data_IF_958052574805
#
_entry.id   IF_958052574805
#
_cell.length_a   1.000
_cell.length_b   1.000
_cell.length_c   1.000
_cell.angle_alpha   90.00
_cell.angle_beta   90.00
_cell.angle_gamma   90.00
#
_symmetry.space_group_name_H-M   'P 1'
#
loop_
_entity.id
_entity.type
_entity.pdbx_description
1 polymer ?
#
# COMPACT_ATOMS: atom_id res chain seq x y z
N UNK A 1 21.26 -15.75 -5.05
CA UNK A 1 22.08 -15.18 -4.48
C UNK A 1 22.11 -14.92 -2.84
N UNK A 2 22.11 -16.22 -2.09
CA UNK A 2 22.56 -16.36 -0.91
C UNK A 2 23.33 -16.05 0.14
N UNK A 3 24.44 -15.35 -0.51
CA UNK A 3 25.99 -14.46 -0.01
C UNK A 3 25.90 -13.15 0.07
N UNK A 4 24.87 -12.42 -0.82
CA UNK A 4 24.56 -11.42 -1.08
C UNK A 4 23.60 -11.06 -0.16
N UNK A 5 22.58 -11.76 0.18
CA UNK A 5 21.49 -11.07 1.35
C UNK A 5 22.35 -11.74 3.02
N UNK A 6 23.24 -12.62 3.26
CA UNK A 6 24.10 -12.29 4.38
C UNK A 6 25.15 -11.39 4.37
N UNK A 7 25.49 -10.89 3.22
CA UNK A 7 26.71 -9.35 3.38
C UNK A 7 25.50 -8.17 3.71
N UNK A 8 24.90 -8.28 2.66
CA UNK A 8 23.65 -7.44 3.04
C UNK A 8 23.22 -6.94 4.55
N UNK A 9 23.02 -8.33 5.51
CA UNK A 9 22.28 -8.29 6.51
C UNK A 9 23.09 -8.16 8.06
N UNK A 10 24.30 -8.34 7.38
CA UNK A 10 26.20 -8.29 8.31
C UNK A 10 25.86 -6.38 8.11
N UNK A 11 25.68 -6.27 7.21
CA UNK A 11 26.14 -4.17 6.71
C UNK A 11 25.48 -3.83 7.70
N UNK A 12 23.66 -3.90 7.75
CA UNK A 12 22.42 -3.16 7.74
C UNK A 12 22.43 -3.02 9.50
N UNK A 13 22.64 -4.63 9.70
CA UNK A 13 23.36 -4.66 11.60
C UNK A 13 24.74 -3.82 12.07
N UNK A 14 25.52 -3.97 11.42
CA UNK A 14 26.63 -2.63 11.86
C UNK A 14 26.65 -1.52 12.03
N UNK A 15 25.38 -1.16 11.03
CA UNK A 15 25.44 0.56 10.33
C UNK A 15 24.15 0.71 11.78
N UNK A 16 23.20 0.34 12.14
CA UNK A 16 22.39 0.09 13.21
C UNK A 16 23.30 0.42 14.90
N UNK A 17 24.24 -0.23 15.07
CA UNK A 17 25.07 -1.02 15.96
C UNK A 17 25.71 0.64 16.11
N UNK A 18 26.30 1.32 15.31
CA UNK A 18 27.10 2.18 15.02
C UNK A 18 26.14 3.31 15.45
N UNK A 19 25.23 3.85 15.15
CA UNK A 19 24.41 4.63 14.89
C UNK A 19 23.61 4.80 16.42
N UNK A 20 23.08 3.89 16.92
CA UNK A 20 22.58 3.45 18.41
C UNK A 20 23.44 3.73 19.67
N UNK A 21 24.66 3.04 19.38
CA UNK A 21 25.69 3.37 20.10
C UNK A 21 26.83 4.74 20.46
N UNK A 22 26.39 5.06 19.58
CA UNK A 22 26.73 6.40 19.80
C UNK A 22 26.47 7.77 21.07
N UNK A 23 25.18 7.08 21.51
CA UNK A 23 24.99 7.93 22.59
C UNK A 23 24.13 8.98 22.24
N UNK A 24 22.78 9.32 22.75
CA UNK A 24 22.23 10.83 22.53
C UNK A 24 21.06 10.71 21.17
N UNK A 25 21.05 9.63 20.89
CA UNK A 25 19.61 9.43 19.92
C UNK A 25 18.68 8.69 20.58
N UNK A 26 17.29 9.83 20.62
CA UNK A 26 15.90 9.51 20.98
C UNK A 26 15.25 8.91 19.54
N UNK A 27 15.57 8.79 18.76
CA UNK A 27 14.42 8.80 17.42
C UNK A 27 15.95 8.10 16.28
N UNK A 28 15.18 7.41 15.41
CA UNK A 28 15.90 6.95 13.91
C UNK A 28 14.58 7.15 13.16
N UNK A 29 14.99 7.70 12.11
CA UNK A 29 14.31 8.45 11.04
C UNK A 29 14.92 6.92 9.83
N UNK A 30 14.07 6.42 9.41
CA UNK A 30 14.07 5.51 7.90
C UNK A 30 13.72 5.70 6.93
N UNK A 31 14.38 5.61 6.07
CA UNK A 31 14.13 6.39 4.51
C UNK A 31 14.43 4.81 3.55
N UNK A 32 13.34 4.05 3.39
CA UNK A 32 13.71 3.00 3.01
C UNK A 32 12.65 2.60 2.52
N UNK A 33 12.57 1.60 1.74
CA UNK A 33 11.49 0.80 0.69
C UNK A 33 11.16 -0.41 0.19
N UNK A 34 10.79 -1.38 0.23
CA UNK A 34 10.74 -2.75 -0.37
C UNK A 34 11.80 -3.88 0.21
N UNK A 35 13.10 -4.10 -0.13
CA UNK A 35 14.26 -5.05 0.26
C UNK A 35 14.84 -4.37 1.21
N UNK A 36 15.16 -2.93 1.08
CA UNK A 36 15.68 -2.21 1.66
C UNK A 36 15.22 -2.27 3.63
N UNK A 37 14.14 -1.83 3.22
CA UNK A 37 13.40 -1.92 3.80
C UNK A 37 12.94 -3.28 5.10
N UNK A 38 12.97 -4.16 4.62
CA UNK A 38 12.56 -5.35 4.79
C UNK A 38 14.08 -5.95 5.83
N UNK A 39 15.29 -5.94 5.10
CA UNK A 39 17.04 -5.88 5.65
C UNK A 39 17.12 -5.08 6.98
N UNK A 40 16.52 -3.74 6.93
CA UNK A 40 16.33 -2.98 8.51
C UNK A 40 15.58 -3.33 9.11
N UNK A 41 14.36 -3.98 8.93
CA UNK A 41 13.33 -4.35 10.20
C UNK A 41 14.33 -6.09 10.72
N UNK A 42 14.71 -6.97 9.70
CA UNK A 42 15.53 -7.94 10.40
C UNK A 42 17.10 -7.47 10.87
N UNK A 43 17.74 -6.30 10.74
CA UNK A 43 18.44 -5.98 11.78
C UNK A 43 17.95 -5.32 13.05
N UNK A 44 16.88 -4.61 13.03
CA UNK A 44 16.44 -4.27 14.29
C UNK A 44 16.02 -5.38 15.41
N UNK A 45 15.32 -6.50 14.53
CA UNK A 45 14.90 -7.87 15.21
C UNK A 45 16.69 -8.49 15.54
N UNK A 46 17.52 -8.64 14.71
CA UNK A 46 18.54 -9.02 15.60
C UNK A 46 19.46 -8.15 16.35
N UNK A 47 19.44 -6.94 16.67
CA UNK A 47 20.01 -6.12 17.33
C UNK A 47 18.75 -5.76 18.56
N UNK A 48 17.67 -6.10 18.97
CA UNK A 48 16.41 -5.48 19.56
C UNK A 48 16.74 -5.00 21.26
N UNK A 49 17.26 -5.46 21.84
CA UNK A 49 18.10 -5.19 22.64
C UNK A 49 18.48 -3.16 22.55
N UNK A 50 19.11 -2.84 21.55
CA UNK A 50 19.43 -1.36 21.49
C UNK A 50 18.57 -1.22 20.53
N UNK A 51 17.70 -1.74 19.95
CA UNK A 51 16.50 -1.40 18.71
C UNK A 51 15.78 -0.89 19.75
N UNK A 52 15.36 -1.54 20.95
CA UNK A 52 14.28 -0.93 22.12
C UNK A 52 14.10 0.35 22.72
N UNK A 53 15.65 1.12 22.40
CA UNK A 53 16.08 2.09 23.12
C UNK A 53 16.10 3.61 22.85
N UNK A 54 15.45 3.37 21.27
CA UNK A 54 14.96 4.52 20.85
C UNK A 54 13.74 4.49 19.82
N UNK A 55 12.87 5.45 19.07
CA UNK A 55 11.67 5.31 18.62
C UNK A 55 12.01 5.26 17.35
N UNK A 56 11.10 4.79 16.40
CA UNK A 56 11.26 4.35 14.95
C UNK A 56 10.49 5.19 14.58
N UNK A 57 10.88 6.03 13.13
CA UNK A 57 10.16 6.42 12.13
C UNK A 57 10.59 6.04 11.05
N UNK A 58 9.93 5.35 10.46
CA UNK A 58 9.48 4.80 9.06
C UNK A 58 8.70 5.97 8.20
N UNK A 59 9.26 6.29 6.68
CA UNK A 59 8.61 6.60 5.58
C UNK A 59 7.91 5.89 4.91
N UNK A 60 7.68 4.63 5.00
CA UNK A 60 7.13 3.94 4.07
C UNK A 60 6.70 2.23 5.18
N UNK A 61 5.77 1.88 4.57
CA UNK A 61 5.53 0.35 5.25
C UNK A 61 5.73 -0.85 4.30
N UNK A 62 6.02 -1.60 4.84
CA UNK A 62 6.25 -2.96 4.05
C UNK A 62 5.34 -3.72 3.54
N UNK A 63 5.00 -3.69 1.78
CA UNK A 63 4.08 -4.44 1.84
C UNK A 63 4.22 -6.51 1.47
N UNK A 64 5.24 -6.69 2.47
CA UNK A 64 5.43 -7.83 2.07
C UNK A 64 5.99 -8.07 3.85
N UNK A 65 6.67 -9.75 4.48
CA UNK A 65 6.22 -9.99 5.80
C UNK A 65 6.02 -8.81 6.77
N UNK A 66 4.69 -8.12 6.32
CA UNK A 66 3.83 -7.67 7.33
C UNK A 66 3.96 -7.80 9.00
N UNK A 67 4.09 -9.21 8.79
CA UNK A 67 4.23 -10.45 10.61
C UNK A 67 5.28 -10.03 11.19
N UNK A 68 6.30 -9.66 10.59
CA UNK A 68 7.73 -9.24 11.12
C UNK A 68 7.68 -7.77 11.53
N UNK A 69 6.74 -6.74 10.88
CA UNK A 69 6.58 -5.54 10.97
C UNK A 69 5.66 -5.58 12.69
N UNK A 70 4.49 -6.43 12.65
CA UNK A 70 3.47 -6.32 13.61
C UNK A 70 4.67 -7.23 14.83
N UNK A 71 5.32 -7.81 14.69
CA UNK A 71 6.24 -8.35 15.88
C UNK A 71 7.06 -7.15 16.36
N UNK A 72 7.85 -6.38 15.89
CA UNK A 72 8.54 -5.23 16.06
C UNK A 72 7.90 -4.77 16.58
N UNK A 73 6.09 -3.90 16.36
CA UNK A 73 5.37 -3.21 17.04
C UNK A 73 5.68 -3.53 18.62
N UNK A 74 5.54 -5.13 18.51
CA UNK A 74 5.42 -5.35 20.26
C UNK A 74 6.43 -5.48 21.08
N UNK A 75 7.82 -5.16 20.33
CA UNK A 75 8.87 -5.26 20.96
C UNK A 75 9.22 -3.87 21.61
N UNK A 76 9.34 -2.89 20.36
CA UNK A 76 10.31 -1.91 20.36
C UNK A 76 9.49 -0.79 21.46
N UNK A 77 9.91 0.59 21.48
CA UNK A 77 9.30 1.45 22.32
C UNK A 77 8.53 2.71 21.67
N UNK A 78 8.87 2.34 20.61
CA UNK A 78 7.47 3.13 19.91
C UNK A 78 8.00 3.20 18.06
N UNK A 79 6.85 2.70 17.49
CA UNK A 79 7.15 2.31 15.94
C UNK A 79 6.06 3.74 15.41
N UNK A 80 6.76 4.51 14.61
CA UNK A 80 5.63 5.89 13.58
C UNK A 80 5.97 5.39 12.23
N UNK A 81 4.82 5.76 11.55
CA UNK A 81 4.68 5.39 10.15
C UNK A 81 4.57 6.70 9.22
N UNK A 82 5.27 7.37 8.55
CA UNK A 82 5.17 8.29 7.73
C UNK A 82 3.87 7.94 6.43
N UNK A 83 2.23 8.03 6.12
CA UNK A 83 1.83 7.11 5.25
C UNK A 83 0.95 8.11 5.18
N UNK A 84 0.14 8.28 3.54
CA UNK A 84 -1.12 9.41 3.01
C UNK A 84 -2.48 9.13 3.53
N UNK A 85 -3.30 9.83 3.80
CA UNK A 85 -4.18 10.31 4.59
C UNK A 85 -5.24 10.66 3.85
N UNK A 86 -6.32 9.73 3.81
CA UNK A 86 -6.72 9.37 5.58
C UNK A 86 -5.87 7.95 5.82
N UNK A 87 -6.38 7.65 6.82
CA UNK A 87 -5.45 6.27 6.99
C UNK A 87 -6.20 4.87 6.20
N UNK A 88 -7.69 5.51 6.02
CA UNK A 88 -8.37 3.77 5.63
C UNK A 88 -9.28 4.71 4.47
N UNK A 89 -8.85 3.97 3.74
CA UNK A 89 -10.26 4.49 2.47
C UNK A 89 -11.49 3.67 2.00
N UNK A 90 -12.77 4.16 2.93
CA UNK A 90 -13.75 3.24 3.08
C UNK A 90 -14.39 2.52 1.67
N UNK A 91 -14.40 3.27 0.85
CA UNK A 91 -14.88 2.75 -0.47
C UNK A 91 -14.01 1.51 -1.12
N UNK A 92 -12.90 1.95 -0.62
CA UNK A 92 -12.12 0.71 -1.43
C UNK A 92 -11.97 -0.90 -0.52
N UNK A 93 -12.23 -0.28 1.15
CA UNK A 93 -12.01 -1.35 2.08
C UNK A 93 -13.89 -2.11 1.66
N UNK A 94 -14.74 -1.40 1.58
CA UNK A 94 -15.66 -1.87 1.43
C UNK A 94 -15.96 -3.12 0.31
N UNK A 95 -15.52 -2.85 -1.21
CA UNK A 95 -15.01 -2.77 -1.95
C UNK A 95 -13.98 -4.64 -2.41
N UNK A 96 -13.13 -4.12 -1.33
CA UNK A 96 -12.23 -5.62 -0.94
C UNK A 96 -12.93 -6.90 0.20
N UNK A 97 -14.12 -6.30 0.92
CA UNK A 97 -14.57 -6.93 1.90
C UNK A 97 -15.46 -7.70 0.74
N UNK A 98 -16.00 -7.13 0.22
CA UNK A 98 -17.07 -7.62 -1.39
C UNK A 98 -16.26 -8.93 -2.53
N UNK A 99 -15.25 -8.60 -2.66
CA UNK A 99 -14.04 -10.01 -3.27
C UNK A 99 -13.67 -10.87 -2.16
N UNK A 100 -14.36 -10.77 -0.83
CA UNK A 100 -14.21 -12.20 -0.38
C UNK A 100 -15.08 -13.32 -0.25
N UNK A 101 -16.09 -12.89 -0.66
CA UNK A 101 -17.22 -13.57 -0.88
C UNK A 101 -17.28 -14.24 -1.62
N UNK A 102 -17.34 -15.69 -1.35
CA UNK A 102 -17.21 -16.84 -2.29
C UNK A 102 -18.08 -17.57 -3.17
N UNK A 103 -19.55 -16.27 -2.72
CA UNK A 103 -20.81 -16.84 -3.81
C UNK A 103 -21.02 -15.59 -4.71
N UNK A 104 -20.24 -14.37 -4.49
CA UNK A 104 -20.27 -13.78 -4.90
C UNK A 104 -19.15 -13.71 -6.16
N UNK A 105 -20.32 -14.02 -7.29
CA UNK A 105 -19.53 -14.32 -8.65
C UNK A 105 -18.29 -14.29 -9.33
N UNK A 106 -17.84 -15.99 -9.55
CA UNK A 106 -16.81 -16.23 -10.19
C UNK A 106 -16.69 -15.42 -11.31
N UNK A 107 -16.03 -14.19 -11.32
CA UNK A 107 -16.09 -14.05 -12.80
C UNK A 107 -14.52 -14.10 -13.25
N UNK A 108 -13.65 -13.87 -14.72
CA UNK A 108 -12.52 -14.48 -14.78
C UNK A 108 -11.85 -13.27 -14.03
N UNK A 109 -12.20 -12.04 -13.86
CA UNK A 109 -11.45 -11.04 -12.93
C UNK A 109 -11.20 -11.26 -11.57
N UNK A 110 -11.44 -12.21 -11.24
CA UNK A 110 -11.94 -12.65 -9.69
C UNK A 110 -10.78 -13.58 -9.41
N UNK A 111 -9.98 -14.61 -10.59
CA UNK A 111 -9.14 -15.17 -10.12
C UNK A 111 -8.14 -15.50 -9.59
N UNK A 112 -7.27 -14.34 -10.05
CA UNK A 112 -6.38 -13.61 -9.51
C UNK A 112 -6.61 -13.62 -7.85
N UNK A 113 -7.58 -13.07 -7.90
CA UNK A 113 -7.87 -12.55 -6.18
C UNK A 113 -8.32 -13.82 -5.63
N UNK A 114 -8.86 -15.02 -5.95
CA UNK A 114 -8.94 -15.81 -5.38
C UNK A 114 -7.65 -16.97 -4.73
N UNK A 115 -6.51 -16.49 -5.93
CA UNK A 115 -5.34 -17.34 -5.65
C UNK A 115 -4.86 -16.36 -4.74
N UNK A 116 -4.47 -15.26 -4.45
CA UNK A 116 -3.64 -14.67 -3.70
C UNK A 116 -4.52 -14.76 -2.38
N UNK A 117 -5.94 -14.65 -2.24
CA UNK A 117 -6.60 -14.95 -1.15
C UNK A 117 -6.81 -16.71 -0.15
N UNK A 118 -6.29 -17.43 -0.94
CA UNK A 118 -5.79 -19.12 -1.08
C UNK A 118 -4.88 -19.13 -0.01
N UNK A 119 -4.06 -18.27 -1.17
CA UNK A 119 -1.89 -18.43 -0.28
C UNK A 119 -2.18 -17.13 0.39
N UNK A 120 -2.93 -16.18 0.91
CA UNK A 120 -2.95 -15.85 2.49
C UNK A 120 -3.33 -16.31 3.25
N UNK A 121 -4.60 -17.34 3.26
CA UNK A 121 -5.57 -17.86 4.12
C UNK A 121 -4.62 -19.39 4.31
N UNK A 122 -3.69 -19.65 3.20
CA UNK A 122 -3.21 -21.26 3.39
C UNK A 122 -4.03 -22.17 3.08
N UNK A 123 -4.80 -22.29 2.62
CA UNK A 123 -5.58 -22.90 1.85
C UNK A 123 -6.32 -23.02 0.79
N UNK A 124 -7.02 -24.35 0.22
CA UNK A 124 -7.80 -24.66 -1.12
C UNK A 124 -9.04 -24.25 -1.40
N UNK A 125 -9.53 -24.16 -2.68
CA UNK A 125 -11.03 -23.85 -2.82
C UNK A 125 -11.11 -25.11 -3.62
N UNK A 126 -12.17 -26.14 -3.55
CA UNK A 126 -13.00 -27.77 -3.19
C UNK A 126 -12.39 -27.99 -4.44
N UNK A 127 -12.87 -27.02 -5.83
CA UNK A 127 -12.70 -27.18 -7.25
C UNK A 127 -11.73 -26.74 -8.29
N UNK A 128 -10.54 -26.46 -7.83
CA UNK A 128 -9.27 -25.95 -7.92
C UNK A 128 -8.35 -27.02 -8.02
N UNK A 129 -7.55 -27.68 -8.81
CA UNK A 129 -6.68 -28.41 -9.25
C UNK A 129 -5.86 -28.80 -8.52
N UNK A 130 -5.27 -29.44 -7.61
CA UNK A 130 -4.38 -29.32 -7.04
C UNK A 130 -2.46 -29.11 -7.88
N UNK A 131 -2.14 -27.74 -7.44
CA UNK A 131 -0.59 -27.45 -7.49
C UNK A 131 0.43 -27.92 -7.12
N UNK A 132 1.60 -28.25 -7.36
CA UNK A 132 2.56 -28.15 -6.93
C UNK A 132 3.11 -27.44 -5.11
N UNK A 133 2.49 -26.28 -5.42
CA UNK A 133 2.44 -25.23 -4.61
C UNK A 133 1.28 -25.28 -3.65
N UNK A 134 0.67 -26.14 -3.60
CA UNK A 134 -0.94 -26.39 -2.58
C UNK A 134 -0.28 -27.27 -1.20
N UNK A 135 0.75 -27.38 -1.02
CA UNK A 135 1.29 -27.92 0.57
C UNK A 135 1.73 -26.80 1.46
N UNK A 136 1.21 -27.26 2.43
CA UNK A 136 1.66 -26.59 3.87
C UNK A 136 3.26 -26.56 3.60
N UNK A 137 3.96 -26.35 4.89
CA UNK A 137 5.38 -26.10 5.16
C UNK A 137 5.87 -27.43 5.57
N UNK A 138 4.76 -28.45 5.83
CA UNK A 138 5.13 -29.73 6.38
C UNK A 138 5.04 -30.94 5.18
N UNK A 139 5.03 -30.17 3.88
CA UNK A 139 4.50 -31.05 2.30
C UNK A 139 3.06 -31.66 2.31
N UNK A 140 2.18 -31.26 3.69
CA UNK A 140 0.88 -31.82 3.15
C UNK A 140 -0.11 -30.86 2.82
N UNK A 141 -1.22 -31.91 1.98
CA UNK A 141 -2.20 -30.80 1.00
C UNK A 141 -2.50 -29.80 2.04
N UNK A 142 -2.87 -28.54 1.08
CA UNK A 142 -3.37 -27.40 1.88
C UNK A 142 -5.14 -27.84 2.52
N UNK A 143 -5.23 -27.71 3.23
CA UNK A 143 -7.15 -27.70 2.99
C UNK A 143 -8.15 -26.77 2.91
N UNK A 144 -9.30 -27.20 2.77
CA UNK A 144 -10.11 -26.65 1.98
C UNK A 144 -10.21 -25.57 2.55
N UNK A 145 -10.80 -24.21 1.89
CA UNK A 145 -11.36 -23.35 2.45
C UNK A 145 -12.69 -23.31 2.87
N UNK A 146 -12.99 -22.79 4.30
CA UNK A 146 -14.37 -22.80 4.52
C UNK A 146 -14.81 -21.38 4.01
N UNK A 147 -13.97 -20.53 4.43
CA UNK A 147 -14.56 -19.13 3.94
C UNK A 147 -13.03 -18.18 3.42
N UNK A 148 -13.11 -17.43 2.62
CA UNK A 148 -11.60 -16.50 1.76
C UNK A 148 -12.07 -15.06 2.74
N UNK A 149 -12.61 -15.06 4.11
CA UNK A 149 -12.70 -13.70 4.64
C UNK A 149 -11.11 -13.44 5.16
N UNK A 150 -10.28 -12.85 5.12
CA UNK A 150 -9.11 -12.50 5.82
C UNK A 150 -9.22 -12.05 7.00
N UNK A 151 -8.65 -11.88 8.40
CA UNK A 151 -8.90 -11.35 9.15
C UNK A 151 -7.63 -10.02 9.54
N UNK A 152 -8.13 -9.32 9.10
CA UNK A 152 -7.66 -7.71 8.87
C UNK A 152 -7.42 -7.32 9.92
N UNK A 153 -6.19 -6.49 10.18
CA UNK A 153 -6.14 -5.41 11.59
C UNK A 153 -6.27 -4.15 11.10
N UNK A 154 -5.90 -2.84 11.76
CA UNK A 154 -5.90 -1.40 11.25
C UNK A 154 -4.45 -1.27 10.42
N UNK A 155 -3.28 -2.30 10.85
CA UNK A 155 -2.33 -2.15 10.07
C UNK A 155 -2.28 -2.74 8.72
N UNK A 156 -3.41 -3.88 8.82
CA UNK A 156 -3.19 -4.28 6.97
C UNK A 156 -4.30 -3.23 5.90
N UNK A 157 -4.96 -2.71 7.00
CA UNK A 157 -6.29 -1.37 6.32
C UNK A 157 -5.04 -0.28 6.17
N UNK A 158 -4.16 0.32 6.74
CA UNK A 158 -3.24 1.06 6.81
C UNK A 158 -2.60 0.95 5.26
N UNK A 159 -1.78 -0.54 5.54
CA UNK A 159 -1.35 -0.97 4.20
C UNK A 159 -1.69 -0.78 3.06
N UNK A 160 -2.93 -1.31 2.92
CA UNK A 160 -3.85 -0.97 2.00
C UNK A 160 -4.00 0.10 1.22
N UNK A 161 -4.38 1.02 2.31
CA UNK A 161 -4.73 3.05 2.05
C UNK A 161 -3.42 3.34 1.61
N UNK A 162 -2.30 3.06 1.89
CA UNK A 162 -0.66 3.53 1.40
C UNK A 162 -1.01 3.17 0.29
N UNK A 163 -0.73 2.10 -0.34
CA UNK A 163 -0.66 1.44 -1.57
C UNK A 163 -1.84 2.53 -3.15
N UNK A 164 -3.08 2.00 -2.10
CA UNK A 164 -4.46 2.56 -3.46
C UNK A 164 -4.16 3.97 -3.15
N UNK A 165 -4.17 4.52 -2.40
CA UNK A 165 -4.45 6.02 -2.27
C UNK A 165 -3.36 6.85 -3.63
N UNK A 166 -2.54 6.78 -3.83
CA UNK A 166 -1.87 6.80 -4.56
C UNK A 166 -1.89 6.84 -6.75
N UNK A 167 -2.39 5.62 -6.13
CA UNK A 167 -3.60 4.74 -7.36
C UNK A 167 -4.54 5.77 -8.17
N UNK A 168 -5.21 5.46 -6.92
CA UNK A 168 -6.48 6.65 -7.02
C UNK A 168 -6.37 7.38 -8.04
N UNK A 169 -5.71 8.43 -6.91
CA UNK A 169 -4.99 10.29 -7.15
C UNK A 169 -4.55 10.12 -8.60
N UNK A 170 -3.37 9.04 -9.02
CA UNK A 170 -3.28 8.95 -10.61
C UNK A 170 -4.35 8.33 -11.45
N UNK A 171 -5.12 7.42 -11.13
CA UNK A 171 -6.45 7.20 -11.89
C UNK A 171 -7.21 8.61 -12.22
N UNK A 172 -7.66 9.05 -11.69
CA UNK A 172 -8.75 10.24 -11.34
C UNK A 172 -7.59 11.19 -12.02
N UNK A 173 -6.42 11.82 -11.87
CA UNK A 173 -5.76 12.97 -12.59
C UNK A 173 -5.46 12.41 -14.07
N UNK A 174 -5.43 11.52 -14.73
CA UNK A 174 -5.54 10.78 -16.19
C UNK A 174 -6.88 11.01 -16.30
N UNK A 175 -7.95 10.59 -15.97
CA UNK A 175 -9.06 10.46 -16.21
C UNK A 175 -9.99 12.04 -16.73
N UNK A 176 -9.61 12.76 -15.32
CA UNK A 176 -9.59 14.63 -15.16
C UNK A 176 -9.04 15.18 -16.90
N UNK A 177 -7.87 14.84 -17.13
CA UNK A 177 -6.88 14.93 -18.27
C UNK A 177 -8.23 14.09 -19.41
N UNK A 178 -8.67 13.35 -19.64
CA UNK A 178 -9.67 12.55 -20.76
C UNK A 178 -10.99 13.68 -20.44
N UNK A 179 -11.20 13.82 -19.74
CA UNK A 179 -12.66 14.37 -19.71
C UNK A 179 -12.38 16.00 -19.84
N UNK A 180 -11.23 16.21 -19.88
CA UNK A 180 -11.06 17.37 -20.26
C UNK A 180 -10.98 17.69 -22.17
N UNK A 181 -9.83 16.75 -22.58
CA UNK A 181 -10.03 16.46 -23.94
C UNK A 181 -10.82 16.06 -24.52
N UNK A 182 -12.10 15.32 -23.70
CA UNK A 182 -13.61 14.88 -24.33
C UNK A 182 -14.51 16.17 -24.27
N UNK A 183 -14.33 17.40 -23.42
CA UNK A 183 -15.01 18.51 -23.57
C UNK A 183 -14.70 19.16 -24.28
N UNK A 184 -13.27 19.43 -25.26
CA UNK A 184 -12.62 20.18 -26.09
C UNK A 184 -13.40 19.67 -27.41
N UNK A 185 -12.42 18.72 -27.90
CA UNK A 185 -12.42 17.39 -28.90
C UNK A 185 -14.15 17.56 -29.70
N UNK A 186 -14.95 16.85 -28.18
CA UNK A 186 -16.02 16.12 -28.73
C UNK A 186 -17.32 17.05 -28.75
N UNK A 187 -16.90 18.49 -27.94
CA UNK A 187 -17.95 19.29 -27.86
C UNK A 187 -18.85 19.13 -26.85
N UNK A 188 -18.44 18.18 -25.93
CA UNK A 188 -19.66 17.83 -24.91
C UNK A 188 -20.85 16.59 -25.14
N UNK A 189 -20.55 15.92 -26.30
CA UNK A 189 -21.42 14.91 -27.29
C UNK A 189 -21.20 13.96 -26.55
N UNK A 190 -22.02 13.06 -25.95
CA UNK A 190 -21.87 11.69 -25.25
C UNK A 190 -20.89 10.65 -26.36
N UNK A 191 -20.42 9.58 -26.02
CA UNK A 191 -19.56 8.98 -26.64
C UNK A 191 -17.85 9.12 -26.56
N UNK A 192 -17.09 8.42 -27.38
CA UNK A 192 -16.21 8.87 -27.66
C UNK A 192 -15.85 9.15 -29.76
N UNK A 193 -15.88 10.72 -29.75
CA UNK A 193 -15.74 11.23 -30.91
C UNK A 193 -14.17 10.94 -31.85
N UNK A 194 -14.20 10.57 -33.53
CA UNK A 194 -12.83 10.54 -34.43
C UNK A 194 -12.07 11.12 -33.48
N UNK A 195 -11.72 12.72 -33.54
CA UNK A 195 -10.79 13.61 -32.68
C UNK A 195 -10.51 13.23 -30.99
N UNK A 196 -11.13 12.39 -30.91
CA UNK A 196 -10.10 12.24 -29.34
C UNK A 196 -9.89 10.69 -29.44
N UNK A 197 -10.63 9.71 -30.65
CA UNK A 197 -9.84 8.88 -30.53
C UNK A 197 -8.16 9.08 -31.24
N UNK A 198 -8.19 9.59 -32.13
CA UNK A 198 -6.80 9.98 -32.84
C UNK A 198 -5.88 11.19 -31.90
N UNK A 199 -6.47 11.16 -30.54
CA UNK A 199 -5.65 12.04 -29.43
C UNK A 199 -4.19 11.48 -29.26
N UNK A 200 -3.03 11.60 -29.63
CA UNK A 200 -2.11 11.18 -29.53
C UNK A 200 -1.57 11.37 -27.88
N UNK A 201 -0.28 10.54 -27.56
CA UNK A 201 0.06 11.09 -25.93
C UNK A 201 0.81 11.92 -25.58
N UNK A 202 1.39 12.77 -26.46
CA UNK A 202 2.28 14.15 -26.79
C UNK A 202 1.39 14.86 -26.11
N UNK A 203 -0.18 15.18 -27.58
CA UNK A 203 -0.83 15.85 -27.13
C UNK A 203 -1.50 16.17 -25.82
N UNK A 204 -2.13 14.26 -25.09
CA UNK A 204 -2.53 14.33 -23.91
C UNK A 204 -1.78 14.99 -22.57
N UNK A 205 -0.47 14.63 -22.67
CA UNK A 205 0.80 15.15 -22.04
C UNK A 205 0.91 16.43 -21.86
N UNK A 206 0.65 17.03 -23.20
CA UNK A 206 1.10 18.45 -22.89
C UNK A 206 -0.08 19.81 -22.83
N UNK A 207 -1.03 19.39 -23.68
CA UNK A 207 -2.19 20.10 -23.39
C UNK A 207 -3.36 19.43 -22.55
N UNK A 208 -3.43 18.57 -22.07
CA UNK A 208 -4.80 18.20 -21.25
C UNK A 208 -4.28 18.21 -19.66
N UNK A 209 -3.19 17.20 -19.48
CA UNK A 209 -2.49 16.35 -18.45
C UNK A 209 -1.42 17.92 -17.68
N UNK A 210 -0.69 18.45 -18.37
CA UNK A 210 0.35 19.36 -17.91
C UNK A 210 -0.54 20.38 -17.09
N UNK A 211 -1.45 21.35 -17.99
CA UNK A 211 -2.34 22.73 -17.43
C UNK A 211 -3.58 21.72 -16.67
N UNK A 212 -3.55 20.63 -16.27
CA UNK A 212 -4.98 20.29 -15.85
C UNK A 212 -4.79 21.03 -14.24
N UNK A 213 -6.67 21.28 -14.45
CA UNK A 213 -6.61 21.83 -12.61
C UNK A 213 -8.15 21.03 -12.26
N UNK A 214 -8.19 20.80 -10.91
CA UNK A 214 -8.88 19.90 -10.60
C UNK A 214 -8.95 19.89 -8.49
N UNK A 215 -9.60 19.41 -8.01
CA UNK A 215 -9.68 19.51 -6.58
C UNK A 215 -10.33 18.04 -6.58
N UNK A 216 -9.95 17.06 -5.79
CA UNK A 216 -10.67 15.67 -5.51
C UNK A 216 -12.13 16.04 -4.77
N UNK A 217 -12.04 17.09 -3.71
CA UNK A 217 -13.21 17.66 -2.84
C UNK A 217 -14.18 18.70 -3.50
N UNK A 218 -13.38 18.97 -4.89
CA UNK A 218 -13.90 20.18 -5.81
C UNK A 218 -15.68 20.10 -5.71
N UNK A 219 -16.02 21.13 -6.20
CA UNK A 219 -17.08 21.06 -6.81
C UNK A 219 -17.75 20.48 -7.95
N UNK A 220 -18.48 19.03 -8.34
CA UNK A 220 -18.47 18.58 -9.25
C UNK A 220 -17.71 17.42 -9.42
N UNK A 221 -16.78 17.49 -8.35
CA UNK A 221 -16.20 16.18 -8.26
C UNK A 221 -17.02 14.89 -8.58
N UNK A 222 -16.24 13.57 -9.58
CA UNK A 222 -16.69 12.55 -9.20
C UNK A 222 -15.24 11.34 -8.05
N UNK A 223 -14.34 12.17 -7.71
CA UNK A 223 -13.89 11.51 -6.56
C UNK A 223 -14.67 10.79 -5.48
N UNK A 224 -14.05 9.89 -5.05
CA UNK A 224 -14.22 9.22 -3.36
C UNK A 224 -14.56 10.17 -2.22
N UNK A 225 -15.74 10.17 -1.79
CA UNK A 225 -15.35 11.13 -0.12
C UNK A 225 -14.27 10.92 0.27
N UNK A 226 -13.76 12.35 1.27
CA UNK A 226 -12.45 11.60 1.94
C UNK A 226 -10.91 11.85 1.10
N UNK A 227 -11.13 12.05 -0.22
CA UNK A 227 -10.00 12.22 -1.07
C UNK A 227 -9.60 13.45 -1.19
N UNK A 228 -8.52 14.41 -0.81
CA UNK A 228 -8.25 15.55 -0.71
C UNK A 228 -6.74 15.76 -1.59
N UNK A 229 -6.76 16.61 -2.03
CA UNK A 229 -5.99 17.07 -2.91
C UNK A 229 -6.38 17.20 -4.59
N UNK A 230 -5.28 17.33 -5.20
CA UNK A 230 -5.43 17.46 -6.71
C UNK A 230 -4.28 17.98 -7.41
N UNK A 231 -4.37 18.77 -8.64
CA UNK A 231 -3.84 19.39 -9.71
C UNK A 231 -3.90 20.54 -9.76
N UNK A 232 -3.01 21.48 -9.29
CA UNK A 232 -2.95 23.01 -10.00
C UNK A 232 -2.27 23.60 -11.13
N UNK A 233 -1.81 24.49 -11.86
CA UNK A 233 -1.40 24.60 -13.22
C UNK A 233 -0.47 25.11 -13.01
N UNK A 234 0.39 25.39 -11.92
CA UNK A 234 1.64 25.51 -11.46
C UNK A 234 2.22 24.40 -10.83
N UNK A 235 1.58 23.77 -10.73
CA UNK A 235 2.41 21.76 -10.23
C UNK A 235 3.45 21.31 -11.50
N UNK A 236 4.47 21.23 -10.27
CA UNK A 236 5.45 20.14 -11.49
C UNK A 236 4.79 19.14 -12.39
N UNK A 237 5.52 18.71 -13.70
CA UNK A 237 4.96 17.45 -13.49
C UNK A 237 5.19 16.94 -12.63
N UNK A 238 4.18 15.59 -12.88
CA UNK A 238 3.97 14.32 -11.78
C UNK A 238 3.66 14.71 -10.13
N UNK A 239 3.37 15.97 -9.94
CA UNK A 239 3.21 16.10 -8.92
C UNK A 239 1.56 16.50 -8.56
N UNK A 240 1.63 16.62 -7.51
CA UNK A 240 -0.56 16.86 -6.72
C UNK A 240 -0.19 17.69 -5.74
N UNK A 241 -0.69 18.64 -5.70
CA UNK A 241 -1.25 19.85 -4.53
C UNK A 241 -2.02 19.07 -3.03
N UNK A 242 -1.56 19.64 -2.11
CA UNK A 242 -2.86 18.80 -0.92
C UNK A 242 -3.32 17.78 -0.47
N UNK A 243 -2.02 17.07 -1.19
CA UNK A 243 -2.23 15.73 -0.96
C UNK A 243 -1.68 15.64 0.83
N UNK A 244 -2.62 15.12 1.88
CA UNK A 244 -2.33 15.10 2.73
C UNK A 244 -1.22 13.44 3.46
N UNK A 245 -0.58 13.47 4.18
CA UNK A 245 0.46 12.54 5.11
C UNK A 245 -0.12 12.55 6.26
N UNK A 246 -0.25 11.66 7.54
CA UNK A 246 -0.18 11.45 8.46
C UNK A 246 0.94 10.84 9.41
N UNK A 247 1.57 11.16 10.68
CA UNK A 247 1.91 10.11 11.03
C UNK A 247 1.42 9.38 12.43
N UNK A 248 1.36 7.83 12.28
CA UNK A 248 0.35 7.10 12.84
C UNK A 248 1.67 6.33 13.67
N UNK A 249 1.03 6.09 14.36
CA UNK A 249 1.94 5.27 15.57
C UNK A 249 1.07 3.67 15.47
N UNK A 250 2.11 3.06 16.02
CA UNK A 250 1.60 1.59 15.62
C UNK A 250 1.64 0.82 17.13
N UNK A 251 0.49 0.72 17.46
CA UNK A 251 0.34 -0.10 18.50
C UNK A 251 0.14 -1.55 18.61
N UNK A 252 0.76 -2.21 19.29
CA UNK A 252 -0.13 -3.71 19.79
C UNK A 252 -0.23 -3.87 21.04
N UNK A 253 -1.28 -4.83 20.43
CA UNK A 253 -2.57 -5.04 21.58
C UNK A 253 -1.85 -6.58 22.19
N UNK A 254 -2.57 -6.70 23.29
CA UNK A 254 -1.91 -8.02 24.28
C UNK A 254 -1.87 -9.16 23.54
N UNK A 255 -0.80 -10.05 23.38
CA UNK A 255 -0.74 -10.97 22.61
C UNK A 255 -0.09 -11.17 21.20
N UNK A 256 0.31 -9.93 20.90
CA UNK A 256 1.22 -9.31 20.02
C UNK A 256 0.28 -9.85 18.45
N UNK A 257 -0.66 -10.62 18.45
CA UNK A 257 -1.50 -11.18 16.97
C UNK A 257 -2.53 -10.11 16.30
N UNK A 258 -2.34 -8.77 16.79
CA UNK A 258 -3.23 -7.33 16.69
C UNK A 258 -2.50 -6.16 16.78
N UNK A 259 -2.80 -4.93 15.54
CA UNK A 259 -2.29 -4.08 15.91
C UNK A 259 -3.34 -2.83 15.65
N UNK A 260 -2.95 -2.06 16.39
CA UNK A 260 -3.74 -0.48 16.48
C UNK A 260 -3.21 0.27 15.97
N UNK A 261 -4.21 1.58 15.55
CA UNK A 261 -2.62 2.61 15.45
C UNK A 261 -3.31 4.22 15.98
N UNK A 262 -2.32 4.18 16.65
CA UNK A 262 -2.67 5.80 16.89
C UNK A 262 -2.60 6.99 15.65
N UNK A 263 -3.04 8.00 16.21
CA UNK A 263 -3.11 9.69 16.16
C UNK A 263 -2.01 10.23 17.19
#
# INVERSE_FOLDING_TARGET
SVAASVTADVTFRRVLRSALLEGGVSSVVVVATGRTLKMVLRAMRAEAALSRQVDWIFSDLPNEDLDLFRELSGLMKGIFVASFSPRTFDKFEDHWQSLQDINGRRSKESEWILSYLQQVKKCRLKDTPLSEHDHDDEGMPLRECRNLHVRDDDLDVLVRAHSVLPAVHGAFTIFNALKSAWKLKCRNRKGICSELQELNHKELLEDYLVPLKFRHDGPGSRSPAGLKGGKDRLDHAGHLTDVAMGLYRIISTTGGENVTIGE
#
